data_IF_139343304909
#
_entry.id   IF_139343304909
#
_cell.length_a   1.000
_cell.length_b   1.000
_cell.length_c   1.000
_cell.angle_alpha   90.00
_cell.angle_beta   90.00
_cell.angle_gamma   90.00
#
_symmetry.space_group_name_H-M   'P 1'
#
loop_
_entity.id
_entity.type
_entity.pdbx_description
1 polymer ?
#
# COMPACT_ATOMS: atom_id res chain seq x y z
N UNK A 1 34.77 27.98 1.74
CA UNK A 1 34.65 27.14 0.16
C UNK A 1 35.26 25.70 0.29
N UNK A 2 34.98 24.96 0.86
CA UNK A 2 35.35 23.24 0.73
C UNK A 2 34.52 22.44 0.68
N UNK A 3 34.52 22.16 -0.97
CA UNK A 3 33.79 21.12 -1.50
C UNK A 3 34.15 19.58 -1.18
N UNK A 4 35.01 19.27 -0.18
CA UNK A 4 35.50 17.93 0.22
C UNK A 4 34.65 17.65 1.70
N UNK A 5 33.44 16.49 1.44
CA UNK A 5 33.09 16.07 2.65
C UNK A 5 33.98 15.57 3.99
N UNK A 6 35.15 15.43 3.63
CA UNK A 6 36.32 14.65 4.70
C UNK A 6 36.59 16.57 5.37
N UNK A 7 36.99 17.33 4.87
CA UNK A 7 36.94 18.77 5.51
C UNK A 7 36.10 19.18 6.21
N UNK A 8 34.81 18.76 5.94
CA UNK A 8 33.38 19.06 6.91
C UNK A 8 33.59 19.05 8.29
N UNK A 9 33.63 17.89 8.21
CA UNK A 9 33.73 17.28 9.84
C UNK A 9 35.25 17.76 10.57
N UNK A 10 36.43 17.55 10.06
CA UNK A 10 37.24 18.22 10.59
C UNK A 10 36.96 19.48 10.88
N UNK A 11 36.75 20.80 10.24
CA UNK A 11 36.35 22.20 10.16
C UNK A 11 35.74 22.25 11.75
N UNK A 12 34.54 21.18 11.63
CA UNK A 12 33.16 21.32 12.84
C UNK A 12 34.12 20.89 13.96
N UNK A 13 35.37 19.91 14.05
CA UNK A 13 35.66 19.82 15.08
C UNK A 13 36.64 21.07 15.78
N UNK A 14 37.12 21.32 14.85
CA UNK A 14 37.90 22.94 15.26
C UNK A 14 36.95 24.05 15.40
N UNK A 15 35.81 24.12 15.03
CA UNK A 15 34.74 25.23 15.26
C UNK A 15 34.30 24.70 17.24
N UNK A 16 34.12 23.18 16.97
CA UNK A 16 33.84 23.27 18.56
C UNK A 16 34.88 23.10 19.19
N UNK A 17 36.01 23.23 19.46
CA UNK A 17 37.29 23.36 19.71
C UNK A 17 37.74 24.74 20.13
N UNK A 18 37.31 25.53 19.41
CA UNK A 18 37.19 27.13 19.66
C UNK A 18 36.19 27.19 20.03
N UNK A 19 34.87 27.34 20.39
CA UNK A 19 33.72 27.74 20.92
C UNK A 19 33.47 27.19 22.29
N UNK A 20 33.85 25.97 22.56
CA UNK A 20 33.89 25.73 24.34
C UNK A 20 34.25 26.17 25.41
N UNK A 21 35.87 26.77 24.78
CA UNK A 21 36.60 27.60 26.14
C UNK A 21 35.54 29.04 26.26
N UNK A 22 35.05 29.40 24.82
CA UNK A 22 34.97 30.75 24.96
C UNK A 22 33.04 30.49 25.81
N UNK A 23 32.69 29.44 25.71
CA UNK A 23 31.09 28.89 26.54
C UNK A 23 31.45 28.37 27.97
N UNK A 24 32.63 28.27 28.26
CA UNK A 24 33.22 27.91 29.78
C UNK A 24 33.09 26.67 29.94
N UNK A 25 32.74 25.64 29.14
CA UNK A 25 32.33 24.11 29.05
C UNK A 25 33.97 23.66 29.64
N UNK A 26 33.45 22.85 30.53
CA UNK A 26 34.49 21.95 30.88
C UNK A 26 34.62 20.59 29.76
N UNK A 27 35.61 19.78 29.85
CA UNK A 27 35.67 18.68 28.99
C UNK A 27 34.69 17.47 29.12
N UNK A 28 34.23 17.57 30.00
CA UNK A 28 33.78 16.27 30.68
C UNK A 28 31.93 17.05 30.20
N UNK A 29 31.76 18.21 30.06
CA UNK A 29 30.41 18.56 30.11
C UNK A 29 29.90 18.53 28.45
N UNK A 30 28.07 18.37 27.96
CA UNK A 30 27.83 18.24 26.97
C UNK A 30 27.69 19.47 26.31
N UNK A 31 28.01 19.82 24.91
CA UNK A 31 27.71 21.09 24.24
C UNK A 31 26.15 21.83 24.54
N UNK A 32 26.42 22.68 25.00
CA UNK A 32 25.20 23.39 24.82
C UNK A 32 25.31 24.85 23.96
N UNK A 33 25.57 24.19 22.61
CA UNK A 33 25.69 24.93 21.42
C UNK A 33 25.53 24.19 20.11
N UNK A 34 24.28 24.50 18.97
CA UNK A 34 23.96 23.81 17.83
C UNK A 34 25.06 24.10 16.89
N UNK A 35 25.80 22.92 16.38
CA UNK A 35 26.96 23.24 15.38
C UNK A 35 25.75 22.71 14.34
N UNK A 36 24.95 24.02 13.31
CA UNK A 36 24.25 23.56 12.23
C UNK A 36 24.95 23.27 10.85
N UNK A 37 25.18 22.16 10.78
CA UNK A 37 25.59 22.36 9.70
C UNK A 37 24.48 21.99 8.18
N UNK A 38 25.25 22.18 6.97
CA UNK A 38 24.26 22.36 5.71
C UNK A 38 23.33 20.74 5.38
N UNK A 39 24.36 19.93 6.00
CA UNK A 39 23.67 18.86 5.78
C UNK A 39 22.86 18.32 7.39
N UNK A 40 22.54 18.89 8.14
CA UNK A 40 21.61 17.84 9.03
C UNK A 40 20.27 18.59 8.99
N UNK A 41 20.40 19.92 8.17
CA UNK A 41 19.08 20.47 7.41
C UNK A 41 18.29 19.14 6.28
N UNK A 42 19.16 18.94 5.18
CA UNK A 42 19.03 17.87 4.61
C UNK A 42 18.34 16.51 5.51
N UNK A 43 19.01 15.91 5.97
CA UNK A 43 18.77 14.83 7.10
C UNK A 43 17.99 15.13 7.97
N UNK A 44 17.59 16.08 8.59
CA UNK A 44 16.07 16.06 8.86
C UNK A 44 14.64 16.25 7.68
N UNK A 45 15.32 16.69 6.33
CA UNK A 45 14.23 16.66 5.88
C UNK A 45 13.71 15.30 5.30
N UNK A 46 15.20 14.61 4.75
CA UNK A 46 15.03 13.29 4.67
C UNK A 46 14.57 12.02 5.48
N UNK A 47 14.83 12.85 6.93
CA UNK A 47 14.08 11.75 8.26
C UNK A 47 12.25 12.03 8.22
N UNK A 48 12.02 13.09 7.89
CA UNK A 48 10.33 13.59 8.01
C UNK A 48 9.94 12.55 6.81
N UNK A 49 10.55 12.80 5.62
CA UNK A 49 10.31 12.47 4.60
C UNK A 49 10.00 10.84 4.43
N UNK A 50 11.01 10.22 5.39
CA UNK A 50 11.07 8.82 5.48
C UNK A 50 9.97 8.58 6.36
N UNK A 51 9.94 9.10 7.51
CA UNK A 51 8.38 8.95 8.39
C UNK A 51 7.40 8.85 7.85
N UNK A 52 6.97 10.35 7.11
CA UNK A 52 5.45 9.92 6.47
C UNK A 52 5.74 8.98 4.88
N UNK A 53 6.35 8.56 4.61
CA UNK A 53 6.61 7.54 3.61
C UNK A 53 6.11 5.97 4.38
N UNK A 54 7.02 5.42 5.88
CA UNK A 54 6.50 4.88 6.58
C UNK A 54 5.10 4.79 6.97
N UNK A 55 4.57 6.00 7.52
CA UNK A 55 3.07 5.70 8.01
C UNK A 55 2.03 5.78 6.55
N UNK A 56 2.32 6.39 5.43
CA UNK A 56 1.35 6.12 4.64
C UNK A 56 1.74 4.72 3.94
N UNK A 57 2.76 3.82 4.05
CA UNK A 57 2.80 2.45 3.82
C UNK A 57 1.53 1.72 4.61
N UNK A 58 1.80 1.88 6.17
CA UNK A 58 1.14 1.22 6.95
C UNK A 58 -0.19 1.33 6.93
N UNK A 59 -1.02 2.75 6.72
CA UNK A 59 -2.03 3.00 6.85
C UNK A 59 -2.74 2.65 5.30
N UNK A 60 -1.26 2.54 4.10
CA UNK A 60 -2.19 1.80 2.82
C UNK A 60 -2.20 -0.21 3.19
N UNK A 61 -1.49 -0.49 3.88
CA UNK A 61 -1.25 -1.96 4.40
C UNK A 61 -2.68 -2.04 5.14
N UNK A 62 -3.15 -1.28 5.75
CA UNK A 62 -4.63 -1.57 6.80
C UNK A 62 -5.76 -1.47 5.66
N UNK A 63 -5.68 -0.12 5.02
CA UNK A 63 -6.93 -0.52 4.22
C UNK A 63 -7.12 -1.11 2.94
N UNK A 64 -5.98 -1.86 2.70
CA UNK A 64 -6.11 -2.70 1.85
C UNK A 64 -6.65 -4.11 1.91
N UNK A 65 -6.20 -4.41 3.24
CA UNK A 65 -6.49 -5.51 4.29
C UNK A 65 -7.85 -5.16 4.39
N UNK A 66 -8.24 -4.43 4.72
CA UNK A 66 -10.11 -3.91 5.00
C UNK A 66 -10.74 -3.44 3.75
N UNK A 67 -9.79 -3.64 2.66
CA UNK A 67 -10.67 -3.56 1.39
C UNK A 67 -10.81 -4.93 0.69
N UNK A 68 -10.17 -5.88 1.31
CA UNK A 68 -10.21 -7.66 0.60
C UNK A 68 -10.64 -8.29 1.68
N UNK A 69 -11.28 -7.78 2.70
CA UNK A 69 -12.19 -8.70 3.87
C UNK A 69 -13.48 -8.15 2.97
N UNK A 70 -13.82 -6.55 3.35
CA UNK A 70 -15.27 -6.44 2.56
C UNK A 70 -15.29 -7.25 0.86
N UNK A 71 -14.41 -6.91 -0.44
CA UNK A 71 -14.86 -8.02 -1.56
C UNK A 71 -15.05 -9.62 -1.13
N UNK A 72 -14.13 -10.24 0.15
CA UNK A 72 -14.54 -11.30 -0.13
C UNK A 72 -16.05 -11.83 0.82
N UNK A 73 -16.31 -10.99 2.06
CA UNK A 73 -17.92 -10.72 2.42
C UNK A 73 -18.67 -10.30 1.14
N UNK A 74 -18.72 -9.72 0.43
CA UNK A 74 -19.70 -9.38 -0.72
C UNK A 74 -19.79 -10.39 -1.57
N UNK A 75 -18.29 -11.28 -1.69
CA UNK A 75 -18.28 -12.58 -2.82
C UNK A 75 -19.37 -13.26 -1.63
N UNK A 76 -18.97 -13.88 -0.85
CA UNK A 76 -19.66 -14.76 0.43
C UNK A 76 -21.34 -14.64 0.26
N UNK A 77 -21.62 -13.62 0.00
CA UNK A 77 -23.48 -13.42 -0.36
C UNK A 77 -23.57 -13.23 -1.74
N UNK A 78 -23.20 -13.04 -2.30
CA UNK A 78 -23.29 -13.33 -3.79
C UNK A 78 -23.10 -14.99 -4.44
N UNK A 79 -22.38 -15.62 -3.76
CA UNK A 79 -22.24 -17.20 -3.39
C UNK A 79 -24.03 -18.06 -3.02
N UNK A 80 -24.02 -16.86 -2.24
CA UNK A 80 -25.14 -17.34 -1.01
C UNK A 80 -26.89 -17.26 -1.83
N UNK A 81 -26.45 -16.12 -2.02
CA UNK A 81 -28.02 -15.59 -3.42
C UNK A 81 -27.74 -16.88 -4.53
N UNK A 82 -26.96 -17.16 -5.18
CA UNK A 82 -26.62 -17.78 -6.32
C UNK A 82 -26.72 -19.29 -5.54
N UNK A 83 -26.91 -19.98 -4.37
CA UNK A 83 -27.17 -21.21 -4.03
C UNK A 83 -27.66 -22.31 -5.10
N UNK A 84 -28.99 -21.65 -5.65
CA UNK A 84 -29.82 -22.46 -6.22
C UNK A 84 -29.26 -23.01 -7.71
N UNK A 85 -29.02 -22.14 -8.33
CA UNK A 85 -28.23 -21.98 -9.49
C UNK A 85 -27.16 -22.85 -9.74
N UNK A 86 -26.03 -22.67 -8.56
CA UNK A 86 -24.96 -23.47 -8.33
C UNK A 86 -25.36 -24.99 -8.04
N UNK A 87 -26.60 -25.21 -7.37
CA UNK A 87 -27.12 -26.23 -6.93
C UNK A 87 -27.33 -27.64 -7.83
N UNK A 88 -28.32 -26.43 -8.82
CA UNK A 88 -28.53 -26.92 -10.03
C UNK A 88 -27.86 -27.45 -11.22
N UNK A 89 -26.76 -27.12 -11.43
CA UNK A 89 -25.26 -27.23 -12.37
C UNK A 89 -24.78 -28.32 -11.65
N UNK A 90 -24.41 -28.41 -10.58
CA UNK A 90 -24.05 -29.79 -9.71
C UNK A 90 -24.96 -30.70 -10.04
N UNK A 91 -26.03 -30.39 -9.97
CA UNK A 91 -27.36 -31.91 -10.05
C UNK A 91 -26.66 -32.39 -11.52
N UNK A 92 -26.73 -31.59 -12.74
CA UNK A 92 -26.64 -31.83 -14.14
C UNK A 92 -25.45 -32.31 -14.37
N UNK A 93 -24.38 -32.88 -13.14
CA UNK A 93 -23.06 -33.05 -13.70
C UNK A 93 -21.82 -32.11 -13.40
N UNK A 94 -22.03 -30.87 -13.49
CA UNK A 94 -21.04 -29.96 -13.25
C UNK A 94 -19.84 -29.98 -12.24
N UNK A 95 -18.94 -29.57 -12.79
CA UNK A 95 -17.71 -29.88 -11.42
C UNK A 95 -17.00 -28.84 -10.84
N UNK A 96 -17.30 -29.33 -9.79
CA UNK A 96 -17.11 -28.24 -8.17
C UNK A 96 -15.49 -27.08 -8.90
N UNK A 97 -14.55 -27.97 -9.75
CA UNK A 97 -13.91 -27.05 -10.47
C UNK A 97 -13.88 -26.01 -11.06
N UNK A 98 -15.03 -25.85 -12.10
CA UNK A 98 -15.13 -25.21 -12.53
C UNK A 98 -16.30 -23.80 -12.36
N UNK A 99 -17.23 -24.49 -11.45
CA UNK A 99 -17.88 -23.45 -10.11
C UNK A 99 -16.56 -22.32 -9.25
N UNK A 100 -15.92 -23.08 -8.98
CA UNK A 100 -14.32 -22.42 -8.25
C UNK A 100 -13.55 -21.51 -9.25
N UNK A 101 -13.32 -21.83 -10.23
CA UNK A 101 -12.83 -21.04 -11.56
C UNK A 101 -14.10 -19.81 -12.19
N UNK A 102 -14.77 -20.21 -12.09
CA UNK A 102 -16.25 -19.01 -12.19
C UNK A 102 -16.11 -17.99 -11.42
N UNK A 103 -16.17 -17.79 -10.16
CA UNK A 103 -15.82 -17.06 -8.92
C UNK A 103 -14.79 -16.41 -9.29
N UNK A 104 -13.40 -17.54 -9.12
CA UNK A 104 -12.30 -16.70 -9.37
C UNK A 104 -11.85 -15.40 -10.13
N UNK A 105 -12.60 -15.87 -11.49
CA UNK A 105 -12.88 -15.12 -12.53
C UNK A 105 -13.13 -13.38 -12.00
N UNK A 106 -14.69 -14.05 -11.52
CA UNK A 106 -15.53 -12.60 -11.39
C UNK A 106 -14.40 -11.79 -10.21
N UNK A 107 -14.04 -12.57 -9.27
CA UNK A 107 -13.46 -11.72 -8.21
C UNK A 107 -12.31 -11.08 -9.23
N UNK A 108 -11.29 -11.46 -10.08
CA UNK A 108 -10.14 -11.15 -10.66
C UNK A 108 -10.86 -10.09 -11.14
N UNK A 109 -11.60 -10.17 -12.46
CA UNK A 109 -12.59 -8.76 -13.30
C UNK A 109 -12.89 -7.90 -12.39
N UNK A 110 -13.40 -8.22 -11.02
CA UNK A 110 -13.56 -7.15 -10.31
C UNK A 110 -12.16 -6.36 -9.52
N UNK A 111 -10.94 -7.45 -9.40
CA UNK A 111 -10.24 -6.21 -8.66
C UNK A 111 -9.23 -5.51 -10.00
N UNK A 112 -9.58 -6.18 -11.05
CA UNK A 112 -8.90 -5.05 -12.09
C UNK A 112 -9.58 -4.11 -12.53
N UNK A 113 -11.10 -4.10 -12.47
CA UNK A 113 -11.47 -3.39 -12.53
C UNK A 113 -11.35 -2.04 -11.67
N UNK A 114 -11.44 -2.25 -10.10
CA UNK A 114 -11.23 -1.46 -9.38
C UNK A 114 -9.80 -1.14 -9.21
N UNK A 115 -8.66 -1.78 -9.70
CA UNK A 115 -7.41 -1.26 -9.89
C UNK A 115 -7.07 -0.08 -11.22
N UNK A 116 -7.52 -0.39 -12.24
CA UNK A 116 -8.10 0.70 -13.34
C UNK A 116 -8.81 1.78 -13.04
N UNK A 117 -9.94 1.51 -12.51
CA UNK A 117 -10.49 2.44 -11.80
C UNK A 117 -10.03 3.58 -10.67
N UNK A 118 -8.89 3.30 -9.77
CA UNK A 118 -8.21 3.56 -8.84
C UNK A 118 -7.08 4.45 -9.51
N UNK A 119 -6.33 3.90 -10.33
CA UNK A 119 -5.21 4.45 -11.67
C UNK A 119 -5.82 5.63 -11.67
N UNK A 120 -7.05 5.84 -12.64
CA UNK A 120 -7.33 6.93 -13.39
C UNK A 120 -7.83 7.97 -11.69
N UNK A 121 -8.30 7.47 -10.78
CA UNK A 121 -8.81 8.56 -10.04
C UNK A 121 -7.35 9.28 -9.34
N UNK A 122 -6.49 7.97 -8.57
CA UNK A 122 -5.41 8.78 -8.70
C UNK A 122 -4.48 9.56 -9.33
N UNK A 123 -4.43 9.06 -10.53
CA UNK A 123 -3.92 10.58 -11.77
C UNK A 123 -4.88 11.53 -11.45
N UNK A 124 -5.90 11.86 -11.24
CA UNK A 124 -7.40 12.66 -11.60
C UNK A 124 -6.58 13.51 -10.41
N UNK A 125 -6.87 13.10 -9.23
CA UNK A 125 -6.79 13.90 -7.90
C UNK A 125 -4.92 14.28 -7.73
N UNK A 126 -4.04 13.39 -8.46
CA UNK A 126 -2.28 13.88 -8.21
C UNK A 126 -2.24 14.94 -9.18
N UNK A 127 -2.90 15.13 -10.52
CA UNK A 127 -3.44 16.48 -11.09
C UNK A 127 -3.82 17.26 -10.78
N UNK A 128 -5.15 17.10 -9.58
CA UNK A 128 -5.13 18.18 -9.17
C UNK A 128 -4.11 18.97 -7.57
N UNK A 129 -3.51 18.49 -7.05
CA UNK A 129 -2.75 18.68 -6.30
C UNK A 129 -1.62 19.42 -7.34
N UNK A 130 -1.19 18.75 -8.40
CA UNK A 130 -0.14 19.67 -9.29
C UNK A 130 -0.41 20.84 -9.71
N UNK A 131 -1.99 21.14 -9.49
CA UNK A 131 -2.27 22.57 -9.83
C UNK A 131 -2.20 23.57 -9.15
N UNK A 132 -2.34 23.22 -7.43
CA UNK A 132 -2.39 24.08 -6.62
C UNK A 132 -0.63 24.20 -6.05
N UNK A 133 -0.43 22.63 -6.08
CA UNK A 133 1.24 23.31 -5.77
C UNK A 133 2.23 23.99 -6.46
N UNK A 134 1.25 24.23 -7.68
CA UNK A 134 2.62 25.04 -8.92
C UNK A 134 3.52 23.93 -8.98
N UNK A 135 3.55 22.16 -8.54
CA UNK A 135 4.67 21.34 -8.99
C UNK A 135 4.31 20.57 -10.18
N UNK A 136 4.90 20.67 -10.87
CA UNK A 136 4.56 18.91 -12.21
C UNK A 136 4.74 17.78 -11.55
N UNK A 137 3.59 17.54 -11.77
CA UNK A 137 3.02 16.26 -11.48
C UNK A 137 3.58 15.09 -12.83
N UNK A 138 4.42 14.15 -12.42
CA UNK A 138 4.96 13.08 -12.78
C UNK A 138 4.03 11.55 -12.48
N UNK A 139 3.40 10.68 -13.18
CA UNK A 139 3.55 9.49 -13.33
C UNK A 139 4.55 8.48 -12.96
N UNK A 140 4.52 8.14 -12.03
CA UNK A 140 5.67 6.73 -12.07
C UNK A 140 5.04 6.19 -12.53
N UNK A 141 5.23 5.36 -13.79
CA UNK A 141 4.80 3.90 -14.19
C UNK A 141 5.43 3.24 -13.34
N UNK A 142 6.00 2.99 -13.20
CA UNK A 142 6.87 1.50 -11.94
C UNK A 142 5.57 1.66 -11.07
N UNK A 143 5.38 2.20 -10.01
CA UNK A 143 4.46 2.46 -9.34
C UNK A 143 2.77 2.14 -9.43
N UNK A 144 2.77 2.56 -10.33
CA UNK A 144 1.81 2.21 -11.03
C UNK A 144 1.47 0.30 -11.23
N UNK A 145 2.16 -0.31 -11.81
CA UNK A 145 2.53 -1.49 -12.29
C UNK A 145 2.56 -2.49 -10.75
N UNK A 146 3.41 -2.25 -10.26
CA UNK A 146 3.10 -2.46 -8.74
C UNK A 146 1.80 -2.63 -7.71
N UNK A 147 1.14 -1.46 -8.37
CA UNK A 147 -0.08 -1.41 -7.88
C UNK A 147 -1.27 -2.21 -8.32
N UNK A 148 -0.86 -2.38 -9.70
CA UNK A 148 -1.91 -3.20 -10.25
C UNK A 148 -1.81 -4.97 -9.64
N UNK A 149 -0.45 -5.35 -9.99
CA UNK A 149 -0.09 -6.55 -9.23
C UNK A 149 -0.54 -6.95 -8.09
N UNK A 150 -0.14 -5.74 -7.13
CA UNK A 150 -0.80 -6.13 -5.52
C UNK A 150 -2.29 -6.15 -5.96
N UNK A 151 -3.27 -5.62 -6.05
CA UNK A 151 -4.25 -5.58 -6.31
C UNK A 151 -5.08 -6.59 -6.45
N UNK A 152 -4.06 -6.89 -7.85
CA UNK A 152 -4.21 -8.68 -8.68
C UNK A 152 -4.12 -9.67 -7.40
N UNK A 153 -2.84 -9.82 -6.36
CA UNK A 153 -2.61 -10.80 -5.81
C UNK A 153 -3.72 -10.32 -4.43
N UNK A 154 -4.01 -9.52 -4.49
CA UNK A 154 -4.90 -9.37 -3.09
C UNK A 154 -6.48 -9.67 -3.71
N UNK A 155 -6.99 -9.17 -4.28
CA UNK A 155 -8.20 -9.47 -5.23
C UNK A 155 -8.48 -11.70 -5.50
N UNK A 156 -7.06 -11.79 -5.97
CA UNK A 156 -7.00 -12.95 -5.95
C UNK A 156 -7.26 -14.20 -4.60
N UNK A 157 -6.76 -13.70 -3.47
CA UNK A 157 -6.42 -13.64 -1.99
C UNK A 157 -8.09 -13.92 -1.35
N UNK A 158 -8.41 -12.97 -1.56
CA UNK A 158 -9.94 -12.79 -1.21
C UNK A 158 -11.11 -13.24 -1.74
N UNK A 159 -10.57 -13.62 -3.00
CA UNK A 159 -11.80 -14.06 -3.74
C UNK A 159 -11.42 -16.18 -3.70
N UNK A 160 -10.28 -16.16 -3.46
CA UNK A 160 -10.32 -17.87 -3.39
C UNK A 160 -10.92 -18.13 -2.37
N UNK A 161 -11.28 -18.00 -1.10
CA UNK A 161 -12.05 -18.54 -0.25
C UNK A 161 -13.79 -18.84 -0.29
N UNK A 162 -14.37 -17.70 -0.73
CA UNK A 162 -15.41 -18.04 -1.15
C UNK A 162 -15.44 -19.09 -2.44
N UNK A 163 -14.94 -18.83 -3.29
CA UNK A 163 -15.05 -19.38 -4.67
C UNK A 163 -14.58 -21.18 -4.29
N UNK A 164 -13.89 -21.57 -3.29
CA UNK A 164 -13.84 -22.83 -2.59
C UNK A 164 -14.85 -23.16 -2.26
N UNK A 165 -15.98 -22.25 -1.33
CA UNK A 165 -17.03 -22.70 -0.78
C UNK A 165 -18.24 -22.88 -1.52
N UNK A 166 -18.33 -22.32 -2.69
CA UNK A 166 -19.18 -22.20 -3.67
C UNK A 166 -18.77 -23.81 -4.70
N UNK A 167 -17.83 -24.04 -4.54
CA UNK A 167 -17.55 -25.32 -5.17
C UNK A 167 -17.53 -26.37 -4.22
N UNK A 168 -17.76 -26.35 -2.37
CA UNK A 168 -17.97 -26.65 -1.74
C UNK A 168 -20.03 -27.38 -1.34
N UNK A 169 -20.57 -26.36 -1.83
CA UNK A 169 -21.99 -27.11 -1.94
C UNK A 169 -22.44 -28.21 -2.41
N UNK A 170 -23.00 -28.80 -1.39
CA UNK A 170 -24.10 -29.60 -1.50
C UNK A 170 -25.26 -29.87 -2.73
N UNK A 171 -25.47 -30.66 -3.56
CA UNK A 171 -26.91 -30.41 -4.58
C UNK A 171 -28.40 -30.39 -4.07
N UNK A 172 -28.14 -31.36 -2.91
CA UNK A 172 -28.64 -31.72 -2.33
C UNK A 172 -29.74 -30.53 -1.03
N UNK A 173 -28.72 -29.91 -0.31
CA UNK A 173 -29.11 -28.95 0.16
C UNK A 173 -29.37 -27.49 -0.49
N UNK A 174 -28.67 -27.26 -1.38
CA UNK A 174 -28.94 -26.10 -2.31
C UNK A 174 -30.30 -26.42 -2.92
N UNK A 175 -30.77 -27.42 -2.96
CA UNK A 175 -32.12 -27.04 -3.92
C UNK A 175 -33.73 -27.11 -2.31
N UNK A 176 -33.15 -27.65 -1.27
CA UNK A 176 -34.09 -27.68 0.17
C UNK A 176 -34.13 -25.91 0.54
N UNK A 177 -33.19 -25.45 0.42
CA UNK A 177 -33.32 -24.00 0.88
C UNK A 177 -34.35 -23.53 -0.16
N UNK A 178 -35.61 -22.86 1.05
CA UNK A 178 -36.64 -22.00 0.67
C UNK A 178 -36.22 -20.73 0.24
#
# INVERSE_FOLDING_TARGET
>A
LTDDMRQVNVAMGEAEAVFRPIRKLTTTEDNNFVLDRSDSVAEKAMKSLGFLTVSATVIGLITLIGAAIGLMNIMLVSVSERTKEVGLVKAIGGKSKMIRRQFLLEAMIISIMGAAFGIVLGVFVGNIFSVVLSTGFVVPWNWVAYGIIICTVVGLLAGLYPALKAGRLNPIEALRYE
#
